data_IF_820824899081
#
_entry.id   IF_820824899081
#
_cell.length_a   1.000
_cell.length_b   1.000
_cell.length_c   1.000
_cell.angle_alpha   90.00
_cell.angle_beta   90.00
_cell.angle_gamma   90.00
#
_symmetry.space_group_name_H-M   'P 1'
#
loop_
_entity.id
_entity.type
_entity.pdbx_description
1 polymer ?
#
# COMPACT_ATOMS: atom_id res chain seq x y z
N UNK A 1 -36.17 -46.89 32.97
CA UNK A 1 -35.46 -45.55 33.47
C UNK A 1 -33.74 -46.15 32.43
N UNK A 2 -33.35 -45.23 32.25
CA UNK A 2 -31.71 -45.40 31.24
C UNK A 2 -32.06 -45.51 30.33
N UNK A 3 -32.02 -44.21 29.18
CA UNK A 3 -31.62 -43.60 28.21
C UNK A 3 -31.78 -41.87 28.25
N UNK A 4 -30.98 -41.56 28.78
CA UNK A 4 -30.81 -39.73 28.91
C UNK A 4 -29.40 -39.16 29.09
N UNK A 5 -28.17 -40.25 29.03
CA UNK A 5 -27.35 -39.83 29.00
C UNK A 5 -26.14 -39.77 27.38
N UNK A 6 -26.93 -39.51 26.21
CA UNK A 6 -25.72 -39.58 24.88
C UNK A 6 -26.15 -38.39 24.26
N UNK A 7 -27.19 -37.66 24.44
CA UNK A 7 -27.19 -36.74 23.44
C UNK A 7 -26.62 -35.43 23.70
N UNK A 8 -26.00 -35.28 24.86
CA UNK A 8 -25.37 -34.00 25.47
C UNK A 8 -23.92 -34.30 25.31
N UNK A 9 -23.73 -35.48 25.57
CA UNK A 9 -22.13 -35.82 25.15
C UNK A 9 -21.57 -36.08 23.78
N UNK A 10 -22.67 -36.07 22.30
CA UNK A 10 -22.54 -36.09 21.48
C UNK A 10 -22.68 -34.98 21.07
N UNK A 11 -23.29 -33.88 21.00
CA UNK A 11 -23.22 -32.74 21.12
C UNK A 11 -22.15 -31.36 21.57
N UNK A 12 -21.75 -32.12 22.75
CA UNK A 12 -20.32 -31.28 23.25
C UNK A 12 -19.50 -32.11 22.26
N UNK A 13 -18.98 -33.25 21.73
CA UNK A 13 -18.26 -33.80 21.05
C UNK A 13 -18.05 -33.10 19.22
N UNK A 14 -18.94 -32.91 19.10
CA UNK A 14 -19.65 -31.94 17.46
C UNK A 14 -19.14 -30.74 17.96
N UNK A 15 -19.69 -30.07 18.82
CA UNK A 15 -19.14 -28.89 19.46
C UNK A 15 -17.56 -28.64 19.36
N UNK A 16 -16.88 -29.64 20.10
CA UNK A 16 -15.65 -29.70 20.25
C UNK A 16 -15.08 -29.85 18.90
N UNK A 17 -15.46 -30.59 17.80
CA UNK A 17 -14.89 -31.21 16.34
C UNK A 17 -15.20 -29.75 15.74
N UNK A 18 -16.18 -29.33 15.70
CA UNK A 18 -16.26 -27.66 15.18
C UNK A 18 -15.60 -26.85 15.82
N UNK A 19 -15.51 -26.86 16.66
CA UNK A 19 -14.23 -25.46 17.51
C UNK A 19 -12.98 -26.54 16.81
N UNK A 20 -12.35 -26.98 17.15
CA UNK A 20 -11.14 -27.86 16.48
C UNK A 20 -10.48 -28.29 14.69
N UNK A 21 -12.20 -27.89 13.86
CA UNK A 21 -12.80 -27.73 12.65
C UNK A 21 -12.18 -26.39 12.16
N UNK A 22 -12.72 -25.72 13.23
CA UNK A 22 -13.64 -24.05 12.83
C UNK A 22 -12.36 -22.91 13.51
N UNK A 23 -11.29 -23.64 13.39
CA UNK A 23 -9.55 -22.61 13.99
C UNK A 23 -8.56 -23.40 13.05
N UNK A 24 -8.77 -24.53 12.32
CA UNK A 24 -7.66 -25.21 11.44
C UNK A 24 -7.19 -24.62 10.18
N UNK A 25 -8.33 -23.94 9.63
CA UNK A 25 -7.82 -23.33 8.24
C UNK A 25 -7.15 -22.09 8.08
N UNK A 26 -6.63 -21.49 9.10
CA UNK A 26 -5.84 -20.19 9.07
C UNK A 26 -4.48 -20.72 9.55
N UNK A 27 -4.05 -21.23 9.99
CA UNK A 27 -2.40 -21.68 10.65
C UNK A 27 -2.10 -22.30 9.60
N UNK A 28 -2.68 -22.87 7.96
CA UNK A 28 -1.24 -23.65 7.30
C UNK A 28 -1.76 -23.01 6.05
N UNK A 29 -1.92 -21.42 6.30
CA UNK A 29 -1.86 -20.64 4.52
C UNK A 29 -0.23 -21.29 4.16
N UNK A 30 0.04 -21.61 2.81
CA UNK A 30 1.30 -22.32 2.47
C UNK A 30 1.71 -21.14 0.91
N UNK A 31 2.27 -20.73 1.19
CA UNK A 31 2.46 -19.88 -0.25
C UNK A 31 2.79 -21.21 -1.49
N UNK A 32 2.17 -21.15 -2.87
CA UNK A 32 2.07 -22.19 -3.92
C UNK A 32 2.54 -21.16 -4.84
N UNK A 33 3.34 -21.59 -5.51
CA UNK A 33 4.14 -20.94 -6.52
C UNK A 33 3.67 -21.93 -8.10
N UNK A 34 2.84 -20.93 -8.89
CA UNK A 34 2.39 -21.65 -10.54
C UNK A 34 3.68 -21.16 -11.26
N UNK A 35 4.33 -20.10 -10.92
CA UNK A 35 5.30 -19.41 -11.85
C UNK A 35 6.15 -18.53 -11.00
N UNK A 36 7.79 -18.75 -11.24
CA UNK A 36 8.87 -17.58 -10.62
C UNK A 36 9.85 -17.30 -11.61
N UNK A 37 9.24 -16.70 -12.64
CA UNK A 37 10.57 -16.37 -13.38
C UNK A 37 10.52 -14.75 -13.85
N UNK A 38 11.81 -14.45 -14.82
CA UNK A 38 12.35 -12.95 -14.21
C UNK A 38 10.87 -11.72 -14.81
N UNK A 39 10.20 -11.89 -15.48
CA UNK A 39 8.80 -11.85 -16.51
C UNK A 39 7.81 -11.82 -15.73
N UNK A 40 7.19 -12.84 -14.74
CA UNK A 40 6.13 -13.27 -14.30
C UNK A 40 6.17 -14.26 -13.24
N UNK A 41 5.06 -13.68 -12.33
CA UNK A 41 5.35 -14.11 -11.00
C UNK A 41 3.99 -14.46 -9.94
N UNK A 42 2.97 -15.99 -10.18
CA UNK A 42 2.14 -16.15 -10.40
C UNK A 42 2.05 -17.25 -8.71
N UNK A 43 0.88 -17.15 -8.46
CA UNK A 43 0.73 -18.16 -7.29
C UNK A 43 -0.61 -17.88 -6.03
N UNK A 44 -0.63 -18.68 -5.32
CA UNK A 44 -1.77 -18.26 -4.37
C UNK A 44 -1.03 -18.74 -3.04
N UNK A 45 -1.78 -17.83 -1.60
CA UNK A 45 -1.37 -17.99 -0.78
C UNK A 45 -2.97 -18.73 0.09
N UNK A 46 -2.53 -20.20 0.53
CA UNK A 46 -3.44 -21.05 0.62
C UNK A 46 -4.83 -21.15 -0.44
N UNK A 47 -5.79 -21.59 -0.07
CA UNK A 47 -6.99 -21.24 -0.71
C UNK A 47 -8.20 -19.64 -0.52
N UNK A 48 -7.14 -18.74 0.28
CA UNK A 48 -7.60 -18.02 0.04
C UNK A 48 -7.12 -16.23 -1.04
N UNK A 49 -6.01 -16.38 -0.98
CA UNK A 49 -5.77 -15.50 -1.96
C UNK A 49 -4.85 -15.62 -3.17
N UNK A 50 -4.80 -15.43 -4.49
CA UNK A 50 -4.28 -15.36 -5.65
C UNK A 50 -3.70 -14.53 -6.02
N UNK A 51 -2.51 -14.04 -6.53
CA UNK A 51 -1.65 -12.74 -7.30
C UNK A 51 -0.80 -13.40 -8.51
N UNK A 52 -0.90 -12.40 -9.59
CA UNK A 52 -0.26 -12.42 -10.70
C UNK A 52 0.79 -11.03 -11.03
N UNK A 53 1.31 -11.22 -11.24
CA UNK A 53 2.48 -10.12 -11.03
C UNK A 53 3.39 -10.32 -12.48
N UNK A 54 4.04 -9.34 -12.61
CA UNK A 54 4.40 -8.89 -13.97
C UNK A 54 5.17 -7.73 -14.57
N UNK A 55 5.94 -7.21 -15.15
CA UNK A 55 6.33 -5.59 -15.21
C UNK A 55 4.99 -4.83 -15.96
N UNK A 56 4.07 -4.72 -15.90
CA UNK A 56 3.13 -3.99 -16.31
C UNK A 56 1.57 -4.64 -15.42
N UNK A 57 1.70 -5.59 -15.08
CA UNK A 57 0.35 -5.75 -14.53
C UNK A 57 0.74 -6.48 -13.33
N UNK A 58 -0.05 -5.82 -11.88
CA UNK A 58 -0.23 -6.73 -11.02
C UNK A 58 -1.51 -7.37 -10.33
N UNK A 59 -1.75 -8.15 -10.35
CA UNK A 59 -3.56 -8.63 -9.70
C UNK A 59 -3.43 -9.53 -8.36
N UNK A 60 -4.41 -8.92 -7.82
CA UNK A 60 -4.82 -9.93 -6.35
C UNK A 60 -6.14 -10.33 -6.90
N UNK A 61 -6.47 -11.67 -6.55
CA UNK A 61 -7.79 -12.14 -6.48
C UNK A 61 -7.91 -12.89 -5.26
N UNK A 62 -9.67 -12.91 -5.10
CA UNK A 62 -9.91 -13.88 -3.93
C UNK A 62 -10.28 -15.08 -4.68
N UNK A 63 -10.14 -16.32 -3.97
CA UNK A 63 -10.34 -18.02 -4.14
C UNK A 63 -11.60 -18.05 -5.27
N UNK A 64 -13.05 -17.26 -5.07
CA UNK A 64 -13.69 -16.87 -5.36
C UNK A 64 -13.79 -16.63 -6.84
N UNK A 65 -12.54 -16.53 -7.39
CA UNK A 65 -11.96 -15.02 -8.92
C UNK A 65 -12.80 -13.94 -8.13
N UNK A 66 -12.92 -13.44 -7.48
CA UNK A 66 -13.29 -11.96 -7.55
C UNK A 66 -11.95 -11.40 -6.85
N UNK A 67 -11.55 -10.18 -8.64
CA UNK A 67 -9.99 -8.98 -8.45
C UNK A 67 -10.54 -8.68 -6.94
N UNK A 68 -9.84 -8.45 -6.22
CA UNK A 68 -9.51 -7.39 -4.67
C UNK A 68 -9.22 -5.92 -5.24
N UNK A 69 -8.12 -6.49 -6.19
CA UNK A 69 -6.97 -5.17 -6.73
C UNK A 69 -6.48 -5.69 -7.92
N UNK A 70 -6.54 -4.78 -8.68
CA UNK A 70 -5.67 -4.83 -10.24
C UNK A 70 -5.02 -2.99 -10.47
N UNK A 71 -4.15 -3.54 -10.80
CA UNK A 71 -3.03 -2.86 -11.54
C UNK A 71 -2.61 -2.81 -13.18
N UNK A 72 -2.79 -2.04 -14.01
CA UNK A 72 -2.24 -1.92 -15.21
C UNK A 72 -1.65 -0.90 -16.16
N UNK A 73 -0.22 -1.27 -16.17
CA UNK A 73 -0.11 -0.01 -16.94
C UNK A 73 -0.24 -0.22 -18.58
N UNK A 74 -0.91 0.83 -19.45
CA UNK A 74 -1.38 1.10 -20.74
C UNK A 74 0.01 1.54 -20.91
N UNK A 75 -0.77 1.98 -22.69
CA UNK A 75 -0.15 2.46 -23.42
C UNK A 75 -0.46 4.06 -23.12
N UNK A 76 0.42 4.93 -23.84
CA UNK A 76 0.66 6.37 -23.70
C UNK A 76 0.76 6.86 -22.91
N UNK A 77 1.51 6.38 -21.33
CA UNK A 77 1.41 7.33 -20.13
C UNK A 77 0.28 6.94 -19.36
N UNK A 78 -0.61 5.84 -19.55
CA UNK A 78 -1.77 6.09 -18.98
C UNK A 78 -1.71 4.83 -17.89
N UNK A 79 -2.82 4.43 -16.95
CA UNK A 79 -2.61 3.99 -16.16
C UNK A 79 -4.57 3.49 -15.86
N UNK A 80 -4.53 1.85 -15.31
CA UNK A 80 -5.91 1.76 -14.92
C UNK A 80 -5.39 0.81 -13.37
N UNK A 81 -5.99 1.39 -12.64
CA UNK A 81 -6.23 0.91 -11.19
C UNK A 81 -7.48 0.34 -11.04
N UNK A 82 -7.83 -0.87 -10.33
CA UNK A 82 -8.57 -1.05 -9.56
C UNK A 82 -8.92 -1.71 -8.57
N UNK A 83 -10.19 -1.38 -7.42
CA UNK A 83 -10.10 -1.93 -5.99
C UNK A 83 -11.70 -2.74 -5.94
N UNK A 84 -11.54 -3.54 -5.97
CA UNK A 84 -13.07 -4.36 -5.95
C UNK A 84 -13.96 -3.92 -7.62
N UNK A 85 -14.47 -3.62 -7.21
CA UNK A 85 -15.85 -2.89 -8.36
C UNK A 85 -15.12 -1.53 -9.02
N UNK A 86 -14.04 -0.66 -8.01
CA UNK A 86 -13.86 0.39 -8.57
C UNK A 86 -12.83 0.60 -9.58
N UNK A 87 -12.83 1.47 -10.48
CA UNK A 87 -12.02 1.37 -11.62
C UNK A 87 -11.78 2.77 -11.67
N UNK A 88 -10.20 3.40 -11.91
CA UNK A 88 -9.77 4.10 -11.75
C UNK A 88 -8.54 4.32 -13.15
N UNK A 89 -8.73 5.21 -13.77
CA UNK A 89 -7.92 5.61 -14.85
C UNK A 89 -7.32 6.81 -15.14
N UNK A 90 -6.00 6.86 -15.06
CA UNK A 90 -5.02 8.35 -15.11
C UNK A 90 -4.42 8.34 -16.53
N UNK A 91 -3.55 9.27 -15.98
CA UNK A 91 -2.21 9.74 -17.11
C UNK A 91 -1.01 9.48 -15.70
N UNK A 92 -0.11 9.10 -16.04
CA UNK A 92 0.87 9.02 -14.80
C UNK A 92 1.27 10.47 -14.35
N UNK A 93 1.01 11.29 -15.40
CA UNK A 93 1.77 12.64 -15.00
C UNK A 93 0.69 13.34 -13.77
N UNK A 94 -0.77 12.88 -14.00
CA UNK A 94 -1.78 13.39 -14.02
C UNK A 94 -1.75 13.05 -12.11
N UNK A 95 -2.16 14.11 -11.42
CA UNK A 95 -2.08 14.17 -9.83
C UNK A 95 -3.79 13.15 -9.15
N UNK A 96 -4.69 12.86 -10.28
CA UNK A 96 -6.33 12.50 -9.97
C UNK A 96 -6.50 11.92 -10.91
N UNK A 97 -6.38 10.53 -11.17
CA UNK A 97 -7.41 9.65 -12.43
C UNK A 97 -9.21 9.68 -12.02
N UNK A 98 -9.41 9.48 -12.90
CA UNK A 98 -10.76 9.56 -13.37
C UNK A 98 -11.25 8.24 -12.46
N UNK A 99 -12.78 8.19 -12.00
CA UNK A 99 -13.37 6.85 -11.65
C UNK A 99 -14.39 6.46 -12.85
N UNK A 100 -14.43 5.00 -12.84
CA UNK A 100 -15.39 4.91 -14.27
C UNK A 100 -16.11 4.42 -13.99
N UNK A 101 -17.54 4.45 -14.40
CA UNK A 101 -18.46 3.82 -13.87
C UNK A 101 -18.70 2.37 -14.39
N UNK A 102 -19.53 1.34 -13.56
CA UNK A 102 -19.18 -0.13 -14.07
C UNK A 102 -19.34 -0.71 -15.07
N UNK A 103 -20.25 0.39 -15.78
CA UNK A 103 -20.65 -0.18 -17.48
C UNK A 103 -19.33 0.25 -18.50
N UNK A 104 -18.46 0.85 -18.08
CA UNK A 104 -17.04 0.97 -18.88
C UNK A 104 -16.00 0.02 -18.94
N UNK A 105 -16.13 -0.94 -17.54
CA UNK A 105 -15.16 -1.56 -17.26
C UNK A 105 -14.72 -2.98 -18.07
N UNK A 106 -15.55 -3.02 -19.25
CA UNK A 106 -15.56 -4.27 -20.05
C UNK A 106 -14.90 -3.61 -21.76
N UNK A 107 -14.07 -2.41 -21.57
CA UNK A 107 -13.62 -2.02 -22.70
C UNK A 107 -12.49 -2.27 -23.71
N UNK A 108 -12.09 -2.03 -24.61
CA UNK A 108 -10.93 -3.15 -25.10
C UNK A 108 -9.96 -1.72 -25.11
N UNK A 109 -8.34 -2.47 -24.69
CA UNK A 109 -7.28 -1.72 -25.13
C UNK A 109 -7.47 -0.21 -25.64
N UNK A 110 -7.76 0.15 -26.84
CA UNK A 110 -7.57 1.15 -27.42
C UNK A 110 -8.16 2.32 -27.45
N UNK A 111 -9.42 2.24 -26.39
CA UNK A 111 -10.41 3.71 -26.22
C UNK A 111 -10.15 4.01 -25.10
N UNK A 112 -8.75 4.06 -24.06
CA UNK A 112 -8.70 4.28 -23.01
C UNK A 112 -8.88 5.86 -22.96
N UNK A 113 -7.90 6.62 -23.98
CA UNK A 113 -7.83 7.76 -23.99
C UNK A 113 -9.62 8.40 -24.42
N UNK A 114 -10.35 8.00 -25.13
CA UNK A 114 -11.16 8.98 -25.49
C UNK A 114 -12.61 8.43 -24.46
N UNK A 115 -12.20 7.74 -23.44
CA UNK A 115 -12.76 7.80 -22.20
C UNK A 115 -12.36 8.39 -21.03
N UNK A 116 -10.72 8.41 -21.17
CA UNK A 116 -10.42 9.66 -19.73
C UNK A 116 -10.57 11.18 -20.28
N UNK A 117 -10.64 11.17 -21.82
CA UNK A 117 -11.00 12.61 -21.75
C UNK A 117 -12.84 13.20 -22.10
N UNK A 118 -13.15 12.18 -22.56
CA UNK A 118 -14.78 11.89 -22.04
C UNK A 118 -15.48 12.49 -21.01
N UNK A 119 -15.16 11.63 -19.94
CA UNK A 119 -15.12 11.37 -18.59
C UNK A 119 -14.24 12.43 -18.01
N UNK A 120 -13.01 12.73 -18.52
CA UNK A 120 -12.63 14.24 -17.92
C UNK A 120 -12.93 15.90 -18.09
N UNK A 121 -13.61 15.47 -19.64
CA UNK A 121 -14.73 16.67 -19.57
C UNK A 121 -15.83 17.01 -18.79
N UNK A 122 -16.37 16.13 -18.47
CA UNK A 122 -17.71 15.85 -17.37
C UNK A 122 -17.33 16.43 -16.27
N UNK A 123 -16.54 15.30 -15.49
CA UNK A 123 -15.82 15.37 -14.03
C UNK A 123 -14.00 16.39 -13.84
N UNK A 124 -15.18 17.96 -14.08
CA UNK A 124 -13.85 19.09 -14.00
C UNK A 124 -13.20 18.57 -12.16
N UNK A 125 -12.47 17.84 -12.54
CA UNK A 125 -11.15 18.27 -10.81
C UNK A 125 -11.83 18.42 -9.76
N UNK A 126 -12.72 17.19 -9.22
CA UNK A 126 -12.41 17.32 -7.82
C UNK A 126 -11.67 16.22 -6.83
N UNK A 127 -10.71 16.90 -6.44
CA UNK A 127 -9.62 16.61 -5.96
C UNK A 127 -10.39 15.24 -4.55
N UNK A 128 -11.52 15.60 -4.29
CA UNK A 128 -12.36 14.72 -3.11
C UNK A 128 -13.41 14.10 -3.75
N UNK A 129 -13.39 13.90 -5.30
CA UNK A 129 -14.63 12.93 -5.41
C UNK A 129 -13.36 11.61 -6.00
N UNK A 130 -12.38 11.62 -6.29
CA UNK A 130 -11.52 10.74 -6.64
C UNK A 130 -10.80 10.15 -5.20
N UNK A 131 -10.64 10.88 -3.86
CA UNK A 131 -10.17 10.50 -2.64
C UNK A 131 -11.48 9.89 -2.58
N UNK A 132 -12.53 10.46 -2.52
CA UNK A 132 -13.40 9.67 -1.75
C UNK A 132 -14.22 8.23 -2.19
N UNK A 133 -13.71 7.88 -3.46
CA UNK A 133 -14.22 7.07 -4.52
C UNK A 133 -12.98 5.83 -4.08
N UNK A 134 -12.05 6.09 -3.56
CA UNK A 134 -10.69 5.45 -4.01
C UNK A 134 -11.10 5.27 -1.90
N UNK A 135 -11.19 6.14 -0.38
CA UNK A 135 -11.29 5.57 0.65
C UNK A 135 -12.68 4.73 0.64
N UNK A 136 -13.71 4.97 -0.06
CA UNK A 136 -15.08 3.92 -0.07
C UNK A 136 -14.32 2.44 -0.89
N UNK A 137 -13.79 2.92 -1.83
CA UNK A 137 -13.11 1.25 -1.97
C UNK A 137 -12.04 0.42 -1.09
N UNK A 138 -11.41 1.18 -0.57
CA UNK A 138 -10.49 1.03 0.60
C UNK A 138 -10.93 0.12 1.83
N UNK A 139 -12.07 1.19 1.96
CA UNK A 139 -13.08 0.41 3.50
C UNK A 139 -13.39 -0.54 3.15
N UNK A 140 -14.61 -0.68 1.92
CA UNK A 140 -14.99 -2.19 1.79
C UNK A 140 -14.44 -3.19 1.59
N UNK A 141 -12.94 -2.99 0.75
CA UNK A 141 -11.90 -4.07 0.81
C UNK A 141 -11.24 -4.47 2.51
N UNK A 142 -11.53 -3.46 3.78
CA UNK A 142 -10.93 -3.88 4.25
C UNK A 142 -11.53 -5.21 5.70
N UNK A 143 -12.95 -4.34 5.32
CA UNK A 143 -14.20 -5.35 5.55
C UNK A 143 -14.07 -6.56 5.01
N UNK A 144 -13.21 -7.01 3.93
CA UNK A 144 -13.15 -8.08 3.53
C UNK A 144 -11.91 -9.28 4.44
N UNK A 145 -12.34 -10.31 4.63
CA UNK A 145 -11.30 -11.34 5.93
C UNK A 145 -10.02 -11.25 5.21
N UNK A 146 -9.86 -11.39 4.53
CA UNK A 146 -8.97 -11.78 3.06
C UNK A 146 -7.98 -10.96 3.11
N UNK A 147 -8.46 -9.13 3.23
CA UNK A 147 -7.23 -8.21 3.19
C UNK A 147 -5.88 -8.74 4.46
N UNK A 148 -6.66 -9.52 5.78
CA UNK A 148 -5.73 -9.80 6.68
C UNK A 148 -4.17 -10.68 6.16
N UNK A 149 -4.58 -11.57 5.14
CA UNK A 149 -3.54 -12.55 5.11
C UNK A 149 -2.56 -11.67 3.81
N UNK A 150 -2.68 -10.68 3.61
CA UNK A 150 -2.11 -9.78 2.54
C UNK A 150 -0.51 -9.62 3.22
N UNK A 151 -0.80 -9.02 4.23
CA UNK A 151 0.53 -8.85 4.82
C UNK A 151 1.58 -10.25 4.84
N UNK A 152 0.48 -11.27 5.63
CA UNK A 152 1.60 -12.48 5.36
C UNK A 152 1.52 -12.92 3.85
N UNK A 153 1.20 -13.13 3.04
CA UNK A 153 1.66 -13.17 2.11
C UNK A 153 2.50 -12.21 1.05
N UNK A 154 2.71 -11.22 1.72
CA UNK A 154 4.10 -9.94 1.34
C UNK A 154 5.19 -10.45 2.03
N UNK A 155 5.10 -11.23 2.99
CA UNK A 155 6.08 -11.47 4.00
C UNK A 155 6.64 -13.08 3.39
N UNK A 156 5.29 -13.99 3.17
CA UNK A 156 6.56 -14.73 2.58
C UNK A 156 6.73 -15.18 0.94
N UNK A 157 6.44 -14.08 0.29
CA UNK A 157 6.79 -13.69 -1.13
C UNK A 157 8.18 -13.39 -0.98
N UNK A 158 8.65 -12.48 -0.04
CA UNK A 158 10.21 -11.54 0.52
C UNK A 158 10.54 -13.00 0.54
N UNK A 159 10.35 -14.00 1.49
CA UNK A 159 11.13 -15.06 1.83
C UNK A 159 11.59 -15.68 1.29
N UNK A 160 10.07 -16.52 0.41
CA UNK A 160 10.55 -18.00 -0.90
C UNK A 160 11.12 -16.99 -1.68
N UNK A 161 11.25 -16.01 -2.53
CA UNK A 161 11.63 -15.22 -3.91
C UNK A 161 12.53 -14.36 -3.59
N UNK A 162 12.87 -13.69 -2.23
CA UNK A 162 14.05 -12.91 -2.07
C UNK A 162 13.66 -11.54 -2.76
N UNK A 163 14.47 -10.90 -3.23
CA UNK A 163 14.51 -9.48 -3.66
C UNK A 163 14.55 -9.61 -5.01
N UNK A 164 13.27 -9.79 -5.63
CA UNK A 164 13.33 -9.72 -7.37
C UNK A 164 12.28 -8.41 -7.67
N UNK A 165 12.67 -7.63 -8.48
CA UNK A 165 11.90 -5.91 -8.60
C UNK A 165 10.70 -6.31 -9.02
N UNK A 166 9.84 -7.18 -9.53
CA UNK A 166 8.16 -7.23 -9.48
C UNK A 166 7.73 -7.08 -8.26
N UNK A 167 8.51 -7.66 -6.85
CA UNK A 167 8.10 -7.85 -5.49
C UNK A 167 8.16 -6.34 -4.96
N UNK A 168 8.87 -5.21 -5.77
CA UNK A 168 8.68 -3.97 -5.08
C UNK A 168 7.59 -3.74 -5.27
N UNK A 169 6.85 -3.87 -6.81
CA UNK A 169 5.27 -3.72 -6.84
C UNK A 169 3.88 -4.08 -6.25
N UNK A 170 4.54 -5.53 -5.93
CA UNK A 170 3.87 -6.50 -5.06
C UNK A 170 3.62 -5.14 -3.56
N UNK A 171 4.59 -5.40 -3.10
CA UNK A 171 4.44 -4.94 -1.81
C UNK A 171 4.20 -3.23 -2.00
N UNK A 172 4.31 -2.33 -2.69
CA UNK A 172 3.94 -1.54 -2.30
C UNK A 172 2.41 -1.28 -2.81
N UNK A 173 2.15 -2.10 -3.78
CA UNK A 173 0.13 -2.82 -3.89
C UNK A 173 -0.06 -3.08 -2.31
N UNK A 174 0.46 -4.22 -1.78
CA UNK A 174 -0.02 -4.12 -0.47
C UNK A 174 0.15 -3.32 0.38
N UNK A 175 1.02 -1.79 0.75
CA UNK A 175 0.99 -0.91 1.34
C UNK A 175 -0.14 -0.20 1.21
N UNK A 176 -0.48 -0.18 -0.19
CA UNK A 176 -1.82 1.17 -0.64
C UNK A 176 -3.35 0.47 -0.41
N UNK A 177 -3.59 -1.01 -0.11
CA UNK A 177 -4.11 -1.75 0.04
C UNK A 177 -5.08 -1.89 1.60
N UNK A 178 -3.24 -2.20 2.45
CA UNK A 178 -3.65 -1.78 4.11
C UNK A 178 -3.22 -0.30 4.71
N UNK A 179 -2.80 0.32 4.01
CA UNK A 179 -2.84 1.56 4.55
C UNK A 179 -3.81 1.87 5.40
N UNK A 180 -3.20 2.19 6.51
CA UNK A 180 -4.29 3.03 7.67
C UNK A 180 -4.72 4.07 7.42
N UNK A 181 -5.13 4.62 6.87
CA UNK A 181 -5.59 6.15 6.13
C UNK A 181 -7.13 5.75 7.35
N UNK A 182 -6.93 6.91 8.13
CA UNK A 182 -7.70 7.19 9.37
C UNK A 182 -7.81 6.46 10.96
N UNK A 183 -6.74 5.42 11.03
CA UNK A 183 -7.14 5.41 12.39
C UNK A 183 -7.12 6.42 13.30
N UNK A 184 -8.21 6.77 13.84
CA UNK A 184 -8.60 7.79 14.72
C UNK A 184 -8.42 6.92 16.47
N UNK A 185 -7.03 6.12 16.55
CA UNK A 185 -6.65 6.21 17.56
C UNK A 185 -4.64 5.83 17.25
N UNK A 186 -4.06 6.38 16.52
CA UNK A 186 -3.33 7.16 16.65
C UNK A 186 -2.78 8.56 16.71
N UNK A 187 -3.75 9.33 17.32
CA UNK A 187 -2.93 10.34 17.68
C UNK A 187 -1.54 10.14 18.00
N UNK A 188 -0.72 10.64 16.50
CA UNK A 188 0.48 11.43 17.38
C UNK A 188 0.35 12.81 18.30
N UNK A 189 -0.11 12.84 19.15
CA UNK A 189 -0.11 13.34 20.55
C UNK A 189 0.24 15.06 19.63
N UNK A 190 -0.32 15.82 18.98
CA UNK A 190 -0.25 16.85 19.13
C UNK A 190 -0.20 17.51 20.35
N UNK A 191 1.18 17.28 20.67
CA UNK A 191 1.70 17.59 22.14
C UNK A 191 2.05 19.46 21.91
N UNK A 192 0.61 19.83 22.10
CA UNK A 192 0.54 21.42 22.47
C UNK A 192 2.07 21.50 23.49
N UNK A 193 2.88 22.95 23.36
CA UNK A 193 3.54 22.86 24.06
C UNK A 193 2.69 24.06 25.44
N UNK A 194 2.60 23.55 26.29
CA UNK A 194 2.33 23.77 27.74
C UNK A 194 3.42 23.78 28.05
N UNK A 195 4.31 24.76 27.87
CA UNK A 195 5.35 25.21 29.35
C UNK A 195 4.52 25.78 30.33
N UNK A 196 4.63 25.21 31.21
CA UNK A 196 4.53 25.86 32.81
C UNK A 196 5.51 26.53 32.95
N UNK A 197 5.15 27.85 32.18
CA UNK A 197 6.04 28.97 33.18
C UNK A 197 5.87 30.15 32.04
N UNK A 198 4.62 31.27 31.93
CA UNK A 198 4.72 32.19 31.57
C UNK A 198 5.57 32.90 31.09
N UNK A 199 6.33 33.05 30.05
CA UNK A 199 7.49 33.69 29.98
C UNK A 199 7.75 33.69 28.50
N UNK A 200 6.48 34.90 27.53
CA UNK A 200 6.97 34.93 26.16
C UNK A 200 8.74 34.95 25.63
N UNK A 201 9.42 34.42 25.59
CA UNK A 201 10.58 35.32 24.61
C UNK A 201 10.48 35.01 23.22
N UNK A 202 9.72 35.91 22.63
CA UNK A 202 10.18 36.08 21.32
C UNK A 202 11.99 36.24 21.04
N UNK A 203 12.22 35.04 20.50
CA UNK A 203 13.58 35.11 19.70
C UNK A 203 13.54 35.76 18.10
N UNK A 204 13.81 37.09 18.14
CA UNK A 204 13.84 37.74 17.08
C UNK A 204 14.80 37.01 16.14
N UNK A 205 14.59 36.75 15.18
CA UNK A 205 15.54 36.28 14.17
C UNK A 205 16.28 37.52 13.60
N UNK A 206 17.62 37.89 13.72
CA UNK A 206 18.79 38.29 13.16
C UNK A 206 19.53 36.92 12.36
N UNK A 207 19.32 37.40 11.08
CA UNK A 207 20.34 37.26 9.83
C UNK A 207 21.35 36.68 10.31
N UNK A 208 21.24 35.06 9.84
CA UNK A 208 22.74 34.57 9.53
C UNK A 208 22.09 33.40 9.42
N UNK A 209 22.55 33.00 7.99
CA UNK A 209 22.87 32.11 7.11
C UNK A 209 23.92 31.07 7.53
N UNK A 210 23.06 29.54 8.48
CA UNK A 210 23.87 28.58 8.54
C UNK A 210 22.65 27.69 7.11
N UNK A 211 22.12 27.91 6.42
CA UNK A 211 21.90 26.35 4.96
C UNK A 211 23.05 25.53 5.35
N UNK A 212 22.83 24.63 6.22
CA UNK A 212 23.30 23.63 5.70
C UNK A 212 22.69 22.93 4.92
N UNK A 213 23.39 22.93 3.32
CA UNK A 213 23.54 22.09 2.29
C UNK A 213 23.68 20.76 3.14
N UNK A 214 23.03 20.08 3.42
CA UNK A 214 22.94 18.80 3.24
C UNK A 214 22.81 18.44 1.84
N UNK A 215 24.43 18.60 1.79
CA UNK A 215 25.21 18.20 0.44
C UNK A 215 24.17 16.69 0.39
N UNK A 216 23.48 16.58 -0.91
CA UNK A 216 23.21 15.57 -2.16
C UNK A 216 23.83 14.06 -1.62
N UNK A 217 23.53 12.92 -1.58
CA UNK A 217 24.19 11.71 -1.17
C UNK A 217 25.58 11.64 -0.64
N UNK A 218 25.30 11.69 0.74
CA UNK A 218 26.81 11.21 1.29
C UNK A 218 26.99 9.80 0.96
N UNK A 219 27.50 9.25 0.55
CA UNK A 219 28.74 8.13 0.01
C UNK A 219 29.23 7.99 1.80
N UNK A 220 28.55 7.83 2.07
CA UNK A 220 29.38 6.74 3.40
C UNK A 220 28.20 5.77 3.90
N UNK A 221 29.33 4.33 3.60
CA UNK A 221 29.01 3.16 3.83
C UNK A 221 28.90 2.61 5.38
N UNK A 222 28.03 3.40 5.96
CA UNK A 222 27.49 3.42 7.30
C UNK A 222 25.90 3.33 7.34
N UNK A 223 25.34 2.71 6.58
CA UNK A 223 23.42 2.11 7.01
C UNK A 223 23.32 2.77 8.68
N UNK A 224 22.98 3.83 8.67
CA UNK A 224 22.80 3.91 10.22
C UNK A 224 21.09 3.46 10.26
N UNK A 225 20.97 1.69 11.02
CA UNK A 225 19.98 0.77 11.39
C UNK A 225 19.15 2.13 12.72
N UNK A 226 18.31 2.62 12.28
CA UNK A 226 17.24 3.61 13.11
C UNK A 226 16.45 2.87 14.00
N UNK A 227 16.10 1.99 13.78
CA UNK A 227 15.05 1.12 14.41
C UNK A 227 14.76 1.23 15.81
N UNK A 228 15.90 1.74 16.59
CA UNK A 228 16.07 1.67 18.03
C UNK A 228 16.33 3.09 18.38
N UNK A 229 16.08 4.41 17.56
CA UNK A 229 15.88 5.70 18.02
C UNK A 229 14.56 6.32 18.16
N UNK A 230 14.17 6.32 19.55
CA UNK A 230 12.32 6.81 20.38
C UNK A 230 12.57 8.43 20.10
N UNK A 231 13.46 9.06 19.88
CA UNK A 231 13.26 10.40 19.76
C UNK A 231 13.42 11.41 18.49
N UNK A 232 13.56 10.71 17.35
CA UNK A 232 13.70 10.89 15.97
C UNK A 232 12.84 10.19 14.80
N UNK A 233 11.89 9.59 15.45
CA UNK A 233 11.11 8.50 14.69
C UNK A 233 10.36 8.85 13.45
N UNK A 234 10.46 9.94 12.63
CA UNK A 234 9.57 10.41 11.79
C UNK A 234 9.47 9.38 10.55
N UNK A 235 9.99 8.41 10.82
CA UNK A 235 10.28 6.85 9.37
C UNK A 235 10.98 7.66 8.24
N UNK A 236 11.10 9.12 7.71
CA UNK A 236 11.31 9.43 6.48
C UNK A 236 12.34 8.65 5.80
N UNK A 237 11.75 8.01 4.91
CA UNK A 237 12.58 7.31 4.01
C UNK A 237 13.48 6.28 4.53
N UNK A 238 13.05 5.62 5.68
CA UNK A 238 13.56 4.72 6.18
C UNK A 238 12.61 3.78 7.00
N UNK A 239 12.70 2.27 7.63
CA UNK A 239 12.14 1.82 8.49
C UNK A 239 12.00 2.28 10.39
N UNK A 240 11.30 2.26 10.56
CA UNK A 240 11.11 2.83 12.27
C UNK A 240 10.05 1.95 13.13
N UNK A 241 9.45 2.25 14.43
CA UNK A 241 9.14 1.90 14.62
C UNK A 241 7.93 2.14 14.30
N UNK A 242 6.92 1.19 14.17
CA UNK A 242 5.27 1.64 13.15
C UNK A 242 5.35 1.65 12.05
N UNK A 243 6.41 1.79 10.84
CA UNK A 243 6.98 2.10 9.59
C UNK A 243 7.90 1.04 9.47
N UNK A 244 7.08 -0.46 9.17
CA UNK A 244 7.76 -1.05 8.71
C UNK A 244 8.19 -1.20 7.18
N UNK A 245 7.19 -0.73 6.24
CA UNK A 245 7.09 -0.65 4.99
C UNK A 245 8.24 -1.04 4.46
N UNK A 246 9.17 0.17 4.41
CA UNK A 246 10.41 0.18 3.70
C UNK A 246 11.19 -0.89 3.33
N UNK A 247 11.13 -1.95 4.55
CA UNK A 247 12.23 -3.11 4.45
C UNK A 247 11.48 -3.75 3.76
N UNK A 248 10.06 -4.49 3.46
CA UNK A 248 9.94 -4.94 2.16
C UNK A 248 9.89 -4.74 1.16
N UNK A 249 10.27 -3.18 0.88
CA UNK A 249 10.30 -2.86 -0.80
C UNK A 249 11.54 -2.69 -0.95
N UNK A 250 12.42 -2.14 -0.05
CA UNK A 250 14.08 -1.91 -0.39
C UNK A 250 14.86 -3.18 -0.06
N UNK A 251 14.59 -4.16 1.01
CA UNK A 251 15.18 -5.35 1.30
C UNK A 251 15.99 -4.72 2.85
N UNK A 252 16.15 -3.68 3.09
CA UNK A 252 16.87 -3.10 4.10
C UNK A 252 16.02 -1.56 5.21
N UNK A 253 16.42 -1.17 6.02
CA UNK A 253 16.53 -0.71 6.79
C UNK A 253 16.48 1.01 6.41
N UNK A 254 17.77 1.36 5.27
CA UNK A 254 18.35 2.34 5.11
C UNK A 254 17.34 3.59 4.69
N UNK A 255 18.07 4.65 4.59
CA UNK A 255 17.27 6.04 3.98
C UNK A 255 17.75 5.16 2.15
N UNK A 256 16.71 5.08 1.73
CA UNK A 256 16.56 4.75 0.04
C UNK A 256 16.12 5.69 -0.62
N UNK A 257 16.47 6.24 -1.96
CA UNK A 257 15.90 7.42 -2.38
C UNK A 257 14.42 7.60 -2.98
N UNK A 258 13.85 6.67 -2.98
CA UNK A 258 12.47 6.17 -3.31
C UNK A 258 11.45 6.19 -1.83
N UNK A 259 12.13 5.71 -1.13
CA UNK A 259 11.41 5.88 0.48
C UNK A 259 11.08 7.09 0.81
N UNK A 260 12.61 7.95 0.88
CA UNK A 260 12.27 9.53 1.24
C UNK A 260 11.73 10.23 0.08
N UNK A 261 11.64 10.22 -1.55
CA UNK A 261 10.89 10.85 -1.78
C UNK A 261 9.41 10.75 -1.82
N UNK A 262 9.16 9.41 -1.80
CA UNK A 262 7.78 9.20 -1.74
C UNK A 262 7.11 9.33 -0.52
N UNK A 263 7.77 9.48 0.33
CA UNK A 263 7.74 10.22 1.88
C UNK A 263 7.14 12.19 1.88
N UNK A 264 8.33 12.60 0.88
CA UNK A 264 7.86 13.79 1.03
C UNK A 264 6.75 13.96 0.13
N UNK A 265 6.61 13.37 -1.17
CA UNK A 265 5.31 13.52 -1.70
C UNK A 265 4.00 12.91 -0.77
N UNK A 266 3.67 12.06 0.23
CA UNK A 266 2.68 12.02 1.00
C UNK A 266 2.76 12.95 2.09
N UNK A 267 3.43 13.69 2.57
CA UNK A 267 3.68 14.96 3.30
C UNK A 267 3.05 15.68 2.76
N UNK A 268 3.52 16.19 1.63
CA UNK A 268 2.78 17.66 0.14
C UNK A 268 1.10 17.14 0.29
N UNK A 269 0.95 16.31 -0.02
CA UNK A 269 -0.28 16.20 -0.28
C UNK A 269 -0.76 14.43 -0.27
N UNK A 270 -1.32 14.42 0.48
CA UNK A 270 -1.70 12.41 0.92
C UNK A 270 -2.50 12.10 -0.21
N UNK A 271 -3.39 12.96 -0.56
CA UNK A 271 -4.75 12.80 -1.51
C UNK A 271 -3.97 12.35 -3.52
N UNK A 272 -3.53 12.31 -3.69
CA UNK A 272 -2.69 12.12 -5.15
C UNK A 272 -1.88 10.91 -5.05
N UNK A 273 -2.14 10.61 -6.03
CA UNK A 273 -1.77 9.27 -6.77
C UNK A 273 -0.50 8.90 -6.11
N UNK A 274 0.16 9.96 -6.35
CA UNK A 274 1.61 9.47 -5.94
C UNK A 274 1.77 9.04 -4.20
N UNK A 275 1.15 9.52 -3.53
CA UNK A 275 0.67 8.87 -1.95
C UNK A 275 -0.13 7.74 -2.21
N UNK A 276 -1.45 7.83 -2.49
CA UNK A 276 -2.23 6.61 -2.52
C UNK A 276 -1.66 5.66 -3.31
N UNK A 277 -0.91 5.42 -4.40
CA UNK A 277 -1.22 4.71 -5.29
C UNK A 277 0.42 4.59 -6.12
N UNK A 278 1.21 4.92 -5.23
CA UNK A 278 2.92 4.86 -5.96
C UNK A 278 3.26 3.99 -6.82
N UNK A 279 2.72 2.82 -7.00
CA UNK A 279 3.03 1.87 -8.10
C UNK A 279 2.93 2.21 -9.28
N UNK A 280 1.77 3.40 -9.47
CA UNK A 280 2.07 3.62 -11.10
C UNK A 280 3.40 4.45 -11.56
N UNK A 281 4.35 5.20 -10.83
CA UNK A 281 5.51 5.59 -11.46
C UNK A 281 6.65 4.10 -11.32
N UNK A 282 7.75 4.74 -11.86
CA UNK A 282 9.10 3.83 -11.70
C UNK A 282 9.90 3.65 -10.52
N UNK A 283 9.91 2.68 -9.82
CA UNK A 283 10.11 2.31 -8.58
C UNK A 283 11.63 2.16 -8.39
N UNK A 284 12.28 2.64 -7.91
CA UNK A 284 13.92 2.00 -7.83
C UNK A 284 14.55 2.54 -6.44
N UNK A 285 14.61 1.81 -5.16
CA UNK A 285 15.17 1.86 -3.96
C UNK A 285 17.05 3.02 -4.32
N UNK A 286 17.59 3.07 -5.28
CA UNK A 286 18.78 4.15 -5.60
C UNK A 286 17.85 4.68 -6.67
N UNK A 287 17.37 4.70 -8.07
CA UNK A 287 17.20 6.19 -9.11
C UNK A 287 16.00 6.79 -8.31
N UNK A 288 15.39 6.66 -7.60
CA UNK A 288 14.04 7.24 -6.68
C UNK A 288 12.98 6.60 -7.15
N UNK A 289 12.02 7.56 -6.77
CA UNK A 289 10.07 7.91 -7.31
C UNK A 289 10.63 8.70 -8.09
N UNK A 290 9.82 7.66 -9.19
CA UNK A 290 9.39 8.26 -10.78
C UNK A 290 8.33 9.48 -10.65
N UNK A 291 7.62 9.90 -9.44
CA UNK A 291 7.01 11.13 -9.54
C UNK A 291 7.54 11.96 -8.85
N UNK A 292 8.98 12.16 -8.55
CA UNK A 292 9.45 12.84 -7.76
C UNK A 292 10.29 14.10 -8.92
N UNK A 293 10.40 15.38 -9.31
CA UNK A 293 9.82 15.85 -7.70
C UNK A 293 8.18 16.56 -8.05
N UNK A 294 7.78 16.58 -9.61
CA UNK A 294 6.49 16.67 -9.91
C UNK A 294 5.27 16.31 -8.90
N UNK A 295 5.57 15.83 -8.21
CA UNK A 295 4.40 15.38 -6.72
C UNK A 295 4.40 16.74 -5.35
N UNK A 296 5.40 18.01 -6.05
CA UNK A 296 5.20 18.66 -5.13
C UNK A 296 4.80 20.21 -5.46
N UNK A 297 4.80 20.06 -7.09
CA UNK A 297 4.08 21.44 -7.86
C UNK A 297 2.78 21.53 -7.18
#
# INVERSE_FOLDING_TARGET
MWLSCSIHSLLVFAFLVLIMMGTAADKSAVLTLKENSAENIEGCYGLALCFVINETFVQLKSNDNRTLAHFRDLQDEMFLFQVLDDVFLGEKSSKFPVHLNASQSNLHDNTWKDIFYLEHKHLMTNRDSFADKFHSALDRLKNTTKLVLLHHLSTQLKKNVGNHPLLMRFHMLAMTLEAKYGSNDSVVPERRWSNEDGRYKERKTKFGHVRKKRTLFQEENSCQDLRSDPNNNDCLGMCGYGCSCWYFICGNCCQNRLCFEHDKCCRHDMYTINCLIPIVHSLSCEDGYGGYPSCLQ
#
